data_IF_171656801015
#
_entry.id   IF_171656801015
#
_cell.length_a   1.000
_cell.length_b   1.000
_cell.length_c   1.000
_cell.angle_alpha   90.00
_cell.angle_beta   90.00
_cell.angle_gamma   90.00
#
_symmetry.space_group_name_H-M   'P 1'
#
loop_
_entity.id
_entity.type
_entity.pdbx_description
1 polymer ?
#
# COMPACT_ATOMS: atom_id res chain seq x y z
N UNK A 1 -39.68 -5.43 13.41
CA UNK A 1 -40.03 -4.65 12.80
C UNK A 1 -39.45 -4.31 11.39
N UNK A 2 -40.33 -4.26 10.70
CA UNK A 2 -40.18 -4.77 9.19
C UNK A 2 -39.31 -3.06 8.57
N UNK A 3 -38.21 -3.22 8.52
CA UNK A 3 -37.85 -1.63 8.16
C UNK A 3 -37.90 -1.31 6.52
N UNK A 4 -39.16 -0.26 6.24
CA UNK A 4 -39.62 0.06 5.10
C UNK A 4 -38.05 0.78 4.36
N UNK A 5 -37.41 0.21 3.56
CA UNK A 5 -36.44 1.05 3.15
C UNK A 5 -37.00 2.48 1.96
N UNK A 6 -36.26 3.54 2.75
CA UNK A 6 -36.81 4.77 1.27
C UNK A 6 -36.09 4.54 -0.03
N UNK A 7 -36.71 4.94 -0.43
CA UNK A 7 -36.47 4.98 -2.07
C UNK A 7 -35.18 5.64 -2.10
N UNK A 8 -34.46 6.31 -1.56
CA UNK A 8 -33.09 7.08 -1.73
C UNK A 8 -31.84 5.59 -0.89
N UNK A 9 -32.50 4.90 0.05
CA UNK A 9 -31.91 3.51 0.14
C UNK A 9 -31.63 2.38 -0.77
N UNK A 10 -32.96 2.32 -1.48
CA UNK A 10 -32.85 1.76 -2.77
C UNK A 10 -31.80 2.36 -3.74
N UNK A 11 -32.14 3.11 -4.15
CA UNK A 11 -31.39 3.96 -5.14
C UNK A 11 -29.52 3.53 -4.88
N UNK A 12 -29.46 4.20 -3.59
CA UNK A 12 -27.85 3.65 -3.04
C UNK A 12 -27.74 2.39 -3.36
N UNK A 13 -28.58 1.49 -2.95
CA UNK A 13 -27.67 0.23 -2.55
C UNK A 13 -28.16 -0.32 -4.47
N UNK A 14 -28.54 0.13 -5.10
CA UNK A 14 -28.63 -0.29 -6.89
C UNK A 14 -27.25 0.27 -7.12
N UNK A 15 -26.96 1.66 -7.21
CA UNK A 15 -25.52 2.24 -7.32
C UNK A 15 -24.43 1.23 -7.42
N UNK A 16 -24.54 1.18 -5.33
CA UNK A 16 -23.30 0.31 -5.17
C UNK A 16 -22.97 -0.99 -5.87
N UNK A 17 -24.33 -1.81 -5.95
CA UNK A 17 -25.04 -2.70 -7.01
C UNK A 17 -23.85 -3.14 -8.06
N UNK A 18 -23.95 -1.88 -8.84
CA UNK A 18 -23.80 -1.88 -9.93
C UNK A 18 -22.14 -1.59 -10.22
N UNK A 19 -22.01 -0.84 -9.24
CA UNK A 19 -20.06 -0.50 -8.79
C UNK A 19 -19.34 -1.69 -8.37
N UNK A 20 -20.06 -2.45 -7.76
CA UNK A 20 -19.58 -4.00 -7.61
C UNK A 20 -19.58 -4.79 -8.66
N UNK A 21 -20.38 -4.78 -9.12
CA UNK A 21 -20.49 -5.89 -10.37
C UNK A 21 -19.53 -5.33 -11.72
N UNK A 22 -19.47 -4.19 -12.00
CA UNK A 22 -18.73 -3.27 -12.72
C UNK A 22 -17.20 -3.60 -12.65
N UNK A 23 -16.75 -3.88 -11.22
CA UNK A 23 -15.60 -3.62 -10.86
C UNK A 23 -15.19 -5.44 -10.86
N UNK A 24 -16.22 -6.23 -10.44
CA UNK A 24 -15.68 -7.86 -10.32
C UNK A 24 -15.55 -7.82 -12.07
N UNK A 25 -16.83 -7.33 -12.85
CA UNK A 25 -16.51 -8.03 -14.65
C UNK A 25 -14.81 -7.54 -14.60
N UNK A 26 -14.32 -6.19 -14.56
CA UNK A 26 -12.69 -6.01 -14.60
C UNK A 26 -11.82 -7.08 -14.20
N UNK A 27 -11.59 -7.20 -13.17
CA UNK A 27 -11.08 -8.57 -12.45
C UNK A 27 -11.42 -9.64 -12.83
N UNK A 28 -12.45 -10.09 -13.34
CA UNK A 28 -12.37 -11.36 -13.84
C UNK A 28 -12.07 -10.81 -15.67
N UNK A 29 -12.08 -9.86 -16.47
CA UNK A 29 -11.23 -9.93 -17.50
C UNK A 29 -9.63 -9.80 -17.64
N UNK A 30 -9.48 -9.31 -16.69
CA UNK A 30 -7.81 -9.25 -15.75
C UNK A 30 -7.19 -10.57 -15.94
N UNK A 31 -7.96 -11.30 -15.33
CA UNK A 31 -7.59 -12.66 -15.08
C UNK A 31 -7.42 -13.72 -16.36
N UNK A 32 -8.86 -13.83 -17.39
CA UNK A 32 -8.75 -13.70 -18.63
C UNK A 32 -8.01 -13.68 -19.27
N UNK A 33 -7.63 -12.48 -19.79
CA UNK A 33 -6.41 -11.88 -20.37
C UNK A 33 -5.00 -12.38 -19.95
N UNK A 34 -4.80 -12.50 -18.54
CA UNK A 34 -3.93 -12.73 -18.10
C UNK A 34 -3.44 -14.10 -18.60
N UNK A 35 -4.54 -15.65 -18.79
CA UNK A 35 -4.28 -16.62 -18.84
C UNK A 35 -4.20 -16.95 -20.52
N UNK A 36 -4.84 -15.83 -21.38
CA UNK A 36 -4.29 -15.96 -22.75
C UNK A 36 -3.15 -15.95 -23.44
N UNK A 37 -2.62 -17.10 -23.98
CA UNK A 37 -1.29 -17.20 -24.66
C UNK A 37 -0.86 -16.32 -25.66
N UNK A 38 0.29 -16.10 -26.10
CA UNK A 38 0.88 -15.74 -27.38
C UNK A 38 1.99 -17.08 -27.70
N UNK A 39 1.29 -17.93 -29.24
CA UNK A 39 2.42 -18.37 -29.52
C UNK A 39 3.49 -17.90 -31.06
N UNK A 40 4.85 -17.82 -30.27
CA UNK A 40 5.47 -17.46 -30.85
C UNK A 40 6.24 -18.12 -32.30
N UNK A 41 5.21 -19.57 -32.66
CA UNK A 41 6.16 -19.38 -34.20
C UNK A 41 4.91 -19.01 -34.91
N UNK A 42 5.75 -17.81 -35.78
CA UNK A 42 5.51 -17.50 -36.94
C UNK A 42 4.72 -18.19 -37.84
N UNK A 43 4.47 -19.11 -38.11
CA UNK A 43 4.44 -19.84 -39.60
C UNK A 43 2.94 -20.53 -39.57
N UNK A 44 1.95 -20.50 -38.41
CA UNK A 44 0.65 -21.31 -38.23
C UNK A 44 -0.09 -20.71 -36.97
N UNK A 45 0.22 -19.70 -36.55
CA UNK A 45 -0.78 -19.29 -35.18
C UNK A 45 -1.45 -18.12 -35.24
N UNK A 46 -2.81 -18.28 -34.87
CA UNK A 46 -3.32 -17.35 -34.80
C UNK A 46 -3.37 -16.64 -33.45
N UNK A 47 -2.85 -15.35 -33.38
CA UNK A 47 -2.62 -15.19 -31.55
C UNK A 47 -4.01 -14.98 -31.28
N UNK A 48 -3.97 -15.60 -29.55
CA UNK A 48 -5.36 -15.58 -28.65
C UNK A 48 -5.98 -14.07 -28.56
N UNK A 49 -4.95 -12.53 -29.08
CA UNK A 49 -5.27 -11.72 -28.46
C UNK A 49 -5.37 -11.00 -30.22
N UNK A 50 -6.10 -11.41 -31.23
CA UNK A 50 -6.92 -10.48 -31.97
C UNK A 50 -7.22 -9.73 -31.62
N UNK A 51 -7.51 -8.69 -32.46
CA UNK A 51 -8.39 -7.40 -32.09
C UNK A 51 -10.15 -8.02 -31.79
N UNK A 52 -10.21 -8.89 -32.41
CA UNK A 52 -11.43 -9.68 -32.40
C UNK A 52 -11.80 -10.61 -31.32
N UNK A 53 -10.56 -10.71 -30.19
CA UNK A 53 -10.54 -11.71 -29.38
C UNK A 53 -10.26 -10.93 -27.73
N UNK A 54 -10.06 -9.40 -27.99
CA UNK A 54 -10.05 -8.47 -26.66
C UNK A 54 -10.41 -9.29 -25.49
N UNK A 55 -11.91 -9.23 -25.71
CA UNK A 55 -13.39 -9.60 -24.98
C UNK A 55 -13.32 -11.34 -24.38
N UNK A 56 -12.67 -11.96 -25.35
CA UNK A 56 -13.20 -13.14 -25.61
C UNK A 56 -12.24 -14.26 -24.56
N UNK A 57 -13.35 -15.65 -24.74
CA UNK A 57 -12.74 -16.50 -23.59
C UNK A 57 -10.82 -16.85 -24.31
N UNK A 58 -9.58 -17.32 -23.26
CA UNK A 58 -8.50 -18.28 -23.75
C UNK A 58 -8.78 -19.18 -24.66
N UNK A 59 -8.83 -19.56 -25.84
CA UNK A 59 -8.27 -20.82 -26.36
C UNK A 59 -8.07 -21.69 -25.23
N UNK A 60 -7.05 -21.78 -24.35
CA UNK A 60 -6.22 -22.16 -23.18
C UNK A 60 -5.72 -21.77 -22.05
N UNK A 61 -5.63 -22.23 -20.80
CA UNK A 61 -5.63 -21.16 -19.73
C UNK A 61 -4.05 -21.61 -19.27
N UNK A 62 -3.11 -20.52 -19.95
CA UNK A 62 -2.05 -20.58 -20.03
C UNK A 62 -1.13 -19.76 -18.95
N UNK A 63 -1.72 -19.22 -17.46
CA UNK A 63 -1.54 -18.39 -16.75
C UNK A 63 -0.57 -18.66 -16.05
N UNK A 64 -0.04 -20.03 -15.25
CA UNK A 64 0.87 -20.21 -15.25
C UNK A 64 2.15 -20.67 -15.97
N UNK A 65 1.75 -21.04 -17.15
CA UNK A 65 3.12 -20.75 -18.04
C UNK A 65 3.53 -19.27 -18.37
N UNK A 66 2.71 -18.16 -18.86
CA UNK A 66 2.70 -16.56 -18.34
C UNK A 66 3.31 -16.31 -17.39
N UNK A 67 3.36 -16.96 -16.15
CA UNK A 67 3.78 -16.48 -14.92
C UNK A 67 5.24 -17.20 -15.22
N UNK A 68 5.37 -18.84 -15.48
CA UNK A 68 6.88 -19.05 -15.58
C UNK A 68 7.60 -18.21 -16.65
N UNK A 69 7.41 -17.75 -18.02
CA UNK A 69 8.20 -16.87 -18.55
C UNK A 69 8.42 -15.80 -18.43
N UNK A 70 7.27 -14.94 -17.65
CA UNK A 70 7.65 -13.89 -17.09
C UNK A 70 8.85 -14.17 -16.17
N UNK A 71 9.25 -14.88 -15.04
CA UNK A 71 10.03 -14.87 -14.31
C UNK A 71 11.56 -15.21 -14.87
N UNK A 72 11.43 -16.20 -16.17
CA UNK A 72 12.60 -16.22 -16.97
C UNK A 72 13.10 -14.87 -17.69
N UNK A 73 11.84 -13.88 -18.26
CA UNK A 73 12.24 -12.75 -18.94
C UNK A 73 12.62 -11.80 -18.29
N UNK A 74 12.87 -11.85 -17.23
CA UNK A 74 13.11 -10.59 -16.59
C UNK A 74 15.07 -10.49 -16.45
N UNK A 75 15.79 -9.08 -17.12
CA UNK A 75 17.06 -9.38 -16.85
C UNK A 75 17.60 -9.01 -15.44
N UNK A 76 17.22 -8.53 -14.74
CA UNK A 76 17.85 -7.93 -13.12
C UNK A 76 17.45 -8.69 -12.01
N UNK A 77 16.64 -10.09 -12.02
CA UNK A 77 15.96 -10.80 -10.88
C UNK A 77 15.40 -12.24 -11.50
N UNK A 78 14.84 -12.64 -10.20
CA UNK A 78 13.85 -13.53 -10.37
C UNK A 78 12.40 -12.88 -9.82
N UNK A 79 11.06 -13.45 -9.84
CA UNK A 79 10.04 -13.11 -9.19
C UNK A 79 10.18 -13.01 -7.95
N UNK A 80 10.91 -14.15 -7.41
CA UNK A 80 10.84 -14.20 -5.69
C UNK A 80 11.81 -13.08 -5.11
N UNK A 81 13.22 -12.87 -6.05
CA UNK A 81 13.70 -11.46 -5.65
C UNK A 81 12.56 -10.77 -5.60
N UNK A 82 12.17 -10.10 -6.48
CA UNK A 82 10.84 -8.79 -6.90
C UNK A 82 10.44 -9.13 -5.66
N UNK A 83 9.19 -10.04 -5.25
CA UNK A 83 8.47 -9.99 -3.79
C UNK A 83 9.19 -9.72 -2.59
N UNK A 84 10.31 -10.78 -2.47
CA UNK A 84 11.17 -9.95 -1.05
C UNK A 84 11.02 -8.87 -1.17
N UNK A 85 11.88 -8.05 -1.33
CA UNK A 85 12.22 -6.81 -2.11
C UNK A 85 11.05 -5.75 -1.92
N UNK A 86 9.88 -6.33 -2.13
CA UNK A 86 8.66 -5.36 -1.97
C UNK A 86 8.43 -5.74 -0.46
N UNK A 87 7.73 -6.80 -0.17
CA UNK A 87 7.62 -7.17 0.80
C UNK A 87 8.67 -6.01 1.98
N UNK A 88 10.35 -6.47 1.99
CA UNK A 88 10.76 -5.97 3.02
C UNK A 88 10.98 -4.32 2.63
N UNK A 89 10.82 -3.94 1.24
CA UNK A 89 10.38 -2.29 1.06
C UNK A 89 8.92 -1.90 1.81
N UNK A 90 7.95 -2.37 1.42
CA UNK A 90 6.37 -2.11 2.01
C UNK A 90 6.66 -2.40 3.56
N UNK A 91 6.77 -3.58 4.10
CA UNK A 91 6.86 -3.59 5.55
C UNK A 91 7.94 -2.68 6.67
N UNK A 92 9.04 -2.79 5.94
CA UNK A 92 9.92 -1.77 6.67
C UNK A 92 9.70 -0.29 6.38
N UNK A 93 9.11 0.50 5.52
CA UNK A 93 9.04 1.59 5.19
C UNK A 93 7.32 2.27 6.18
N UNK A 94 6.56 1.17 5.95
CA UNK A 94 5.71 1.36 6.88
C UNK A 94 5.64 1.16 8.02
N UNK A 95 6.26 0.13 9.11
CA UNK A 95 6.32 0.13 10.25
C UNK A 95 7.05 1.50 11.22
N UNK A 96 8.40 1.68 10.26
CA UNK A 96 8.90 3.44 10.65
C UNK A 96 7.93 3.93 10.64
N UNK A 97 7.90 4.57 9.54
CA UNK A 97 6.91 5.49 9.41
C UNK A 97 5.61 5.36 10.68
N UNK A 98 5.04 4.44 10.90
CA UNK A 98 4.01 4.36 11.90
C UNK A 98 4.05 4.73 13.06
N UNK A 99 5.48 3.89 13.32
CA UNK A 99 6.18 4.18 14.88
C UNK A 99 6.54 5.30 15.08
N UNK A 100 6.93 5.98 14.58
CA UNK A 100 7.69 7.00 14.80
C UNK A 100 6.40 8.33 14.27
N UNK A 101 5.38 7.94 13.86
CA UNK A 101 4.58 8.92 13.78
C UNK A 101 3.72 8.57 14.99
N UNK A 102 3.01 7.68 15.74
CA UNK A 102 2.23 7.29 16.55
C UNK A 102 3.43 7.47 18.04
N UNK A 103 4.59 7.34 17.85
CA UNK A 103 5.16 7.79 19.11
C UNK A 103 5.37 9.58 19.44
N UNK A 104 5.64 10.21 18.18
CA UNK A 104 5.56 11.45 18.29
C UNK A 104 4.08 12.50 18.16
N UNK A 105 3.32 11.72 18.12
CA UNK A 105 1.81 11.91 18.54
C UNK A 105 1.43 12.16 19.76
N UNK A 106 1.98 10.69 20.41
CA UNK A 106 1.88 10.02 21.69
C UNK A 106 2.32 11.16 22.85
N UNK A 107 3.79 11.89 22.11
CA UNK A 107 4.58 12.94 23.28
C UNK A 107 3.88 14.58 22.94
N UNK A 108 3.44 14.61 21.99
CA UNK A 108 2.76 15.77 21.51
C UNK A 108 1.12 15.77 22.23
N UNK A 109 0.88 14.65 22.73
CA UNK A 109 -0.65 15.04 22.83
C UNK A 109 -0.42 14.30 24.51
N UNK A 110 0.55 14.00 24.83
CA UNK A 110 0.74 13.56 26.30
C UNK A 110 1.38 14.75 26.91
N UNK A 111 2.57 15.65 26.86
CA UNK A 111 3.41 16.75 27.05
C UNK A 111 2.57 17.94 26.50
N UNK A 112 1.76 18.78 27.43
CA UNK A 112 1.28 19.81 26.48
C UNK A 112 2.41 20.86 27.44
N UNK A 113 3.35 21.16 26.43
CA UNK A 113 4.38 22.31 26.07
C UNK A 113 4.31 23.38 25.13
N UNK A 114 5.33 24.03 24.83
CA UNK A 114 5.39 25.00 23.91
C UNK A 114 6.06 24.17 22.98
N UNK A 115 6.57 23.22 22.96
CA UNK A 115 7.38 22.16 21.88
C UNK A 115 6.44 21.38 21.23
N UNK A 116 5.97 20.37 22.02
CA UNK A 116 4.26 20.38 21.48
C UNK A 116 3.73 20.85 20.32
N UNK A 117 3.14 22.30 20.70
CA UNK A 117 2.13 22.83 19.91
C UNK A 117 3.58 23.25 18.82
N UNK A 118 4.78 23.65 18.83
CA UNK A 118 5.27 23.85 17.60
C UNK A 118 5.41 22.99 16.81
N UNK A 119 5.46 21.75 17.14
CA UNK A 119 5.48 20.16 15.92
C UNK A 119 4.16 20.10 15.83
N UNK A 120 3.48 20.25 16.51
CA UNK A 120 1.70 20.34 16.03
C UNK A 120 1.42 21.12 14.93
N UNK A 121 1.79 21.99 15.20
CA UNK A 121 2.01 24.06 13.99
C UNK A 121 2.74 23.51 12.69
N UNK A 122 4.18 22.75 12.91
CA UNK A 122 5.16 22.73 11.57
C UNK A 122 3.72 21.48 10.90
N UNK A 123 3.64 20.24 11.66
CA UNK A 123 2.79 19.34 11.00
C UNK A 123 1.56 19.74 10.49
N UNK A 124 0.97 20.62 10.46
CA UNK A 124 -0.41 21.59 9.95
C UNK A 124 0.41 22.21 8.60
N UNK A 125 0.83 23.31 9.07
CA UNK A 125 1.68 24.03 7.92
C UNK A 125 2.29 22.83 6.71
N UNK A 126 3.25 22.10 7.10
CA UNK A 126 3.44 21.14 6.21
C UNK A 126 2.51 19.92 5.38
N UNK A 127 0.91 20.32 5.79
CA UNK A 127 0.30 19.71 4.97
C UNK A 127 -0.46 20.77 3.80
N UNK A 128 -0.05 21.82 4.26
CA UNK A 128 -1.07 23.04 3.48
C UNK A 128 0.45 23.44 2.64
N UNK A 129 1.70 24.05 2.61
CA UNK A 129 2.66 24.17 1.86
C UNK A 129 3.16 22.95 0.68
N UNK A 130 2.70 22.76 -0.15
CA UNK A 130 3.37 21.78 -1.65
C UNK A 130 4.72 21.97 -1.79
N UNK A 131 5.40 20.91 -1.16
CA UNK A 131 7.14 21.02 -1.44
C UNK A 131 6.81 20.39 -3.27
N UNK A 132 7.74 21.10 -3.78
CA UNK A 132 7.95 20.76 -4.82
C UNK A 132 9.37 20.86 -5.24
N UNK A 133 9.77 19.91 -6.59
CA UNK A 133 10.90 19.85 -6.92
C UNK A 133 12.71 19.17 -5.91
N UNK A 134 12.14 18.88 -4.65
CA UNK A 134 13.00 18.56 -3.67
C UNK A 134 13.70 17.25 -4.43
N UNK A 135 12.74 16.08 -4.95
CA UNK A 135 13.66 14.88 -5.30
C UNK A 135 14.80 14.64 -5.56
N UNK A 136 15.57 15.74 -6.68
CA UNK A 136 16.79 16.14 -6.46
C UNK A 136 17.79 15.91 -5.68
N UNK A 137 17.14 16.66 -4.85
CA UNK A 137 17.99 17.06 -3.52
C UNK A 137 18.43 16.16 -2.53
N UNK A 138 17.46 15.33 -2.29
CA UNK A 138 16.90 14.21 -1.35
C UNK A 138 17.77 13.11 -2.29
N UNK A 139 17.69 12.83 -3.18
CA UNK A 139 18.80 11.83 -4.04
C UNK A 139 20.00 12.13 -3.45
N UNK A 140 20.40 13.47 -4.07
CA UNK A 140 22.03 13.96 -3.60
C UNK A 140 22.12 13.82 -2.28
N UNK A 141 21.23 14.05 -1.09
CA UNK A 141 21.48 13.55 0.38
C UNK A 141 21.69 12.17 0.78
N UNK A 142 20.74 11.68 -0.31
CA UNK A 142 20.57 10.01 0.28
C UNK A 142 22.13 9.79 0.00
N UNK A 143 22.86 9.94 -1.38
CA UNK A 143 24.02 9.70 -1.74
C UNK A 143 24.98 9.76 -0.65
N UNK A 144 25.14 10.90 -0.30
CA UNK A 144 25.77 11.45 0.75
C UNK A 144 25.99 10.86 2.17
N UNK A 145 25.14 10.33 2.33
CA UNK A 145 24.43 9.38 3.69
C UNK A 145 25.02 8.01 3.46
N UNK A 146 24.83 7.92 2.54
CA UNK A 146 25.06 6.44 1.99
C UNK A 146 24.12 5.60 2.76
N UNK A 147 22.58 6.39 2.17
CA UNK A 147 21.34 5.64 1.94
C UNK A 147 20.70 5.15 0.65
N UNK A 148 21.19 5.55 0.24
CA UNK A 148 20.88 5.19 -1.53
C UNK A 148 21.74 4.17 -2.19
N UNK A 149 20.33 3.25 -2.72
CA UNK A 149 20.60 2.08 -3.03
C UNK A 149 20.79 1.06 -1.99
N UNK A 150 19.84 0.99 -1.35
CA UNK A 150 19.65 0.39 0.22
C UNK A 150 18.26 0.24 0.78
N UNK A 151 17.73 -0.87 1.18
CA UNK A 151 16.42 -1.04 1.61
C UNK A 151 16.55 -0.72 2.83
N UNK A 152 17.07 -0.40 3.59
CA UNK A 152 16.83 -0.07 5.16
C UNK A 152 17.45 1.49 4.80
N UNK A 153 17.63 2.39 3.86
CA UNK A 153 18.14 3.45 3.96
C UNK A 153 17.12 4.24 3.65
N UNK A 154 16.14 3.51 3.07
CA UNK A 154 14.57 3.88 2.44
C UNK A 154 13.66 3.97 4.08
N UNK A 155 13.90 2.34 4.72
CA UNK A 155 13.02 3.01 6.04
C UNK A 155 13.68 3.82 7.15
N UNK A 156 14.94 4.51 6.75
CA UNK A 156 15.25 5.99 7.70
C UNK A 156 14.45 7.23 6.66
N UNK A 157 14.42 7.14 5.23
CA UNK A 157 14.40 8.03 4.94
C UNK A 157 12.66 8.42 4.76
N UNK A 158 12.29 7.44 4.98
CA UNK A 158 10.69 7.36 4.91
C UNK A 158 9.84 7.61 6.08
N UNK A 159 10.55 7.12 7.23
CA UNK A 159 10.07 7.22 8.79
C UNK A 159 10.02 8.98 8.90
N UNK A 160 9.30 9.65 8.15
CA UNK A 160 8.55 10.87 8.53
C UNK A 160 7.14 10.61 9.15
N UNK A 161 7.38 12.01 10.28
CA UNK A 161 5.88 12.06 11.23
C UNK A 161 4.77 13.07 10.81
N UNK A 162 5.07 13.49 9.94
CA UNK A 162 4.84 14.87 8.76
C UNK A 162 3.27 14.46 8.13
N UNK A 163 2.45 14.56 8.41
CA UNK A 163 1.03 14.92 7.46
C UNK A 163 -0.29 14.06 8.20
N UNK A 164 -1.01 13.32 7.38
CA UNK A 164 -2.31 13.23 8.39
C UNK A 164 -2.52 12.17 9.44
N UNK A 165 -1.87 11.26 9.45
CA UNK A 165 -1.50 9.81 10.14
C UNK A 165 -0.78 10.24 11.28
N UNK A 166 -0.09 11.55 11.58
CA UNK A 166 0.02 12.32 13.08
C UNK A 166 -1.18 12.92 13.54
N UNK A 167 -1.77 13.37 12.87
CA UNK A 167 -3.07 14.13 13.56
C UNK A 167 -4.01 13.15 14.03
N UNK A 168 -4.15 12.11 12.99
CA UNK A 168 -5.04 10.87 13.60
C UNK A 168 -5.09 10.16 14.82
N UNK A 169 -3.03 9.87 15.34
CA UNK A 169 -2.75 9.40 16.45
C UNK A 169 -2.77 10.76 17.32
N UNK A 170 -2.60 11.78 17.09
CA UNK A 170 -2.65 13.03 17.90
C UNK A 170 -4.16 13.00 18.70
N UNK A 171 -5.05 12.87 17.59
CA UNK A 171 -6.19 13.56 17.82
C UNK A 171 -6.94 11.86 19.10
N UNK A 172 -6.45 10.63 18.92
CA UNK A 172 -7.04 10.06 19.35
C UNK A 172 -5.75 9.64 20.99
N UNK A 173 -5.06 9.88 20.96
CA UNK A 173 -4.13 9.88 22.31
C UNK A 173 -4.82 11.34 22.98
N UNK A 174 -4.69 12.11 22.56
CA UNK A 174 -6.04 13.39 23.22
C UNK A 174 -7.11 12.88 23.84
N UNK A 175 -7.49 12.64 23.40
CA UNK A 175 -9.13 12.12 23.68
C UNK A 175 -9.15 10.90 24.66
N UNK A 176 -7.80 10.22 25.36
CA UNK A 176 -7.98 9.80 26.20
C UNK A 176 -8.16 10.20 27.58
N UNK A 177 -8.45 9.04 28.45
CA UNK A 177 -9.17 9.95 29.71
C UNK A 177 -7.72 9.62 30.76
N UNK A 178 -7.92 11.10 31.18
CA UNK A 178 -6.16 11.10 32.08
C UNK A 178 -6.24 9.69 32.77
N UNK A 179 -7.50 9.50 33.82
CA UNK A 179 -7.57 8.55 34.39
C UNK A 179 -6.83 7.07 34.51
N UNK A 180 -6.26 6.47 33.06
CA UNK A 180 -5.81 5.98 32.96
C UNK A 180 -3.99 6.17 33.01
N UNK A 181 -3.73 7.09 32.74
CA UNK A 181 -2.40 8.02 33.22
C UNK A 181 -1.96 8.18 34.91
N UNK A 182 -2.87 8.49 35.56
CA UNK A 182 -2.98 8.03 37.01
C UNK A 182 -2.60 7.19 37.41
N UNK A 183 -3.24 6.35 37.37
CA UNK A 183 -3.83 5.08 37.58
C UNK A 183 -2.28 4.17 37.42
N UNK A 184 -1.50 4.35 36.18
CA UNK A 184 -0.44 3.66 36.23
C UNK A 184 0.49 4.47 36.66
N UNK A 185 0.16 5.84 36.99
CA UNK A 185 1.55 6.45 38.21
C UNK A 185 1.99 6.13 39.44
N UNK A 186 0.50 5.89 39.85
CA UNK A 186 0.06 5.59 41.36
C UNK A 186 0.72 4.17 41.38
N UNK A 187 0.70 3.17 39.81
CA UNK A 187 1.02 1.52 40.37
C UNK A 187 2.39 2.08 40.26
N UNK A 188 3.35 3.05 40.41
CA UNK A 188 4.62 3.10 39.90
C UNK A 188 5.51 2.70 38.44
N UNK A 189 4.16 2.71 37.37
CA UNK A 189 5.03 3.14 36.15
C UNK A 189 5.37 4.24 35.66
N UNK A 190 6.67 4.46 34.97
CA UNK A 190 7.43 4.96 34.32
C UNK A 190 6.74 5.47 33.07
N UNK A 191 7.05 6.53 32.56
CA UNK A 191 6.57 7.21 31.53
C UNK A 191 6.41 6.17 30.22
N UNK A 192 7.82 5.61 29.74
CA UNK A 192 7.99 4.32 29.10
C UNK A 192 7.17 3.24 29.44
N UNK A 193 6.90 2.86 29.86
CA UNK A 193 6.06 1.68 30.61
C UNK A 193 4.37 2.05 30.09
N UNK A 194 4.09 3.28 31.01
CA UNK A 194 2.72 3.90 30.52
C UNK A 194 2.65 3.46 28.58
N UNK A 195 3.93 3.91 28.38
CA UNK A 195 3.37 4.49 26.79
C UNK A 195 3.11 3.19 26.14
N UNK A 196 4.12 2.11 26.49
CA UNK A 196 4.12 0.57 25.89
C UNK A 196 2.83 -0.10 26.59
N UNK A 197 2.57 -0.33 27.95
CA UNK A 197 1.50 -0.68 28.49
C UNK A 197 0.28 -0.46 28.64
N UNK A 198 0.14 0.81 28.23
CA UNK A 198 -1.32 1.27 28.74
C UNK A 198 -1.98 1.98 27.22
N UNK A 199 -0.93 2.76 26.95
CA UNK A 199 -1.21 3.86 25.70
C UNK A 199 -1.14 3.08 24.15
N UNK A 200 -0.37 2.56 23.96
CA UNK A 200 -0.05 1.73 22.80
C UNK A 200 -1.06 0.17 22.39
N UNK A 201 -1.20 -0.16 23.82
CA UNK A 201 -2.50 -1.46 23.51
C UNK A 201 -4.02 -0.68 23.33
N UNK A 202 -4.04 0.49 23.93
CA UNK A 202 -5.31 1.44 23.70
C UNK A 202 -5.62 1.53 22.10
N UNK A 203 -4.44 1.45 21.56
CA UNK A 203 -4.75 2.36 19.64
C UNK A 203 -4.31 1.06 19.19
N UNK A 204 -4.47 -0.01 19.75
CA UNK A 204 -3.60 -1.00 18.54
C UNK A 204 -3.95 -1.14 17.27
N UNK A 205 -5.63 -0.82 17.30
CA UNK A 205 -6.51 -1.18 16.02
C UNK A 205 -6.33 -0.08 15.64
N UNK A 206 -5.84 1.36 15.93
CA UNK A 206 -5.80 2.23 14.88
C UNK A 206 -4.96 2.50 14.18
N UNK A 207 -3.23 2.04 15.31
CA UNK A 207 -1.96 1.64 14.35
C UNK A 207 -1.53 0.95 13.17
N UNK A 208 -2.71 -0.59 13.78
CA UNK A 208 -3.07 -1.45 12.41
C UNK A 208 -3.50 -1.09 11.46
N UNK A 209 -4.79 -0.38 11.71
CA UNK A 209 -5.44 0.65 10.07
C UNK A 209 -4.49 1.43 9.71
N UNK A 210 -3.63 2.09 10.18
CA UNK A 210 -3.20 2.92 9.23
C UNK A 210 -2.00 2.25 9.41
N UNK A 211 -1.30 1.69 9.55
CA UNK A 211 0.09 0.61 8.82
C UNK A 211 -0.43 0.03 7.53
N UNK A 212 -1.84 -0.73 7.55
CA UNK A 212 -2.20 -1.25 6.52
C UNK A 212 -2.51 -0.39 5.80
N UNK A 213 -2.75 0.96 5.65
CA UNK A 213 -3.59 2.50 4.46
C UNK A 213 -1.71 2.18 4.52
N UNK A 214 -0.60 2.58 5.27
CA UNK A 214 0.82 3.14 4.69
C UNK A 214 1.17 1.96 3.84
N UNK A 215 0.93 0.47 4.67
CA UNK A 215 1.23 -0.97 4.06
C UNK A 215 1.52 -0.71 2.13
N UNK A 216 -0.41 -0.77 1.81
CA UNK A 216 -0.74 -0.81 0.50
C UNK A 216 -0.09 0.34 -0.19
N UNK A 217 0.27 1.86 0.27
CA UNK A 217 0.80 3.15 -0.44
C UNK A 217 2.31 2.08 -0.98
N UNK A 218 3.06 2.16 0.17
CA UNK A 218 4.19 1.52 -0.06
C UNK A 218 4.58 -0.04 -0.81
N UNK A 219 3.25 -0.61 -1.26
CA UNK A 219 3.20 -1.96 -1.78
C UNK A 219 3.17 -1.50 -3.22
N UNK A 220 2.51 -0.39 -3.84
CA UNK A 220 1.97 0.00 -5.12
C UNK A 220 3.04 0.91 -5.69
N UNK A 221 3.58 1.58 -4.57
CA UNK A 221 4.65 2.14 -4.71
C UNK A 221 5.68 2.33 -5.95
N UNK A 222 6.25 2.82 -7.06
CA UNK A 222 6.80 1.97 -7.97
C UNK A 222 8.51 3.45 -8.44
N UNK A 223 7.56 4.34 -8.12
CA UNK A 223 8.33 6.15 -8.08
C UNK A 223 9.24 5.83 -7.18
N UNK A 224 9.24 5.53 -5.79
CA UNK A 224 10.45 5.81 -4.85
C UNK A 224 11.77 4.86 -5.17
N UNK A 225 11.45 3.48 -5.54
CA UNK A 225 12.16 2.10 -6.02
C UNK A 225 12.83 2.61 -7.59
N UNK A 226 12.38 3.10 -7.87
CA UNK A 226 13.22 3.32 -9.54
C UNK A 226 13.79 4.29 -9.29
N UNK A 227 13.40 5.83 -8.42
CA UNK A 227 14.49 6.55 -8.34
C UNK A 227 15.35 6.03 -7.20
N UNK A 228 15.68 5.38 -6.19
CA UNK A 228 16.24 5.60 -4.81
C UNK A 228 17.07 3.66 -5.16
N UNK A 229 16.19 2.98 -5.57
CA UNK A 229 16.72 1.51 -5.46
C UNK A 229 17.36 0.67 -6.74
N UNK A 230 18.14 1.12 -7.43
CA UNK A 230 17.75 0.46 -8.84
C UNK A 230 18.41 -0.21 -9.06
N UNK A 231 19.31 -1.53 -8.29
CA UNK A 231 19.23 -3.11 -7.94
C UNK A 231 18.14 -3.80 -6.82
N UNK A 232 17.67 -2.72 -6.53
CA UNK A 232 16.69 -3.74 -5.75
C UNK A 232 15.20 -3.63 -6.51
N UNK A 233 14.58 -4.33 -7.43
CA UNK A 233 13.28 -3.76 -8.20
C UNK A 233 12.40 -4.65 -7.39
N UNK A 234 10.99 -3.94 -7.24
CA UNK A 234 10.09 -4.56 -6.76
C UNK A 234 9.18 -4.98 -7.79
N UNK A 235 7.79 -5.34 -7.26
CA UNK A 235 7.14 -5.81 -8.40
C UNK A 235 6.34 -4.90 -8.81
N UNK A 236 5.58 -4.30 -8.09
CA UNK A 236 5.37 -2.58 -8.16
C UNK A 236 6.23 -1.67 -9.68
N UNK A 237 7.55 -1.74 -9.43
CA UNK A 237 8.54 -1.28 -10.75
C UNK A 237 8.50 -2.34 -11.90
N UNK A 238 8.91 -3.34 -11.34
CA UNK A 238 8.54 -4.18 -12.41
C UNK A 238 7.29 -4.04 -12.98
N UNK A 239 6.19 -4.23 -12.68
CA UNK A 239 4.84 -3.75 -13.79
C UNK A 239 4.94 -2.47 -14.16
N UNK A 240 5.31 -1.45 -13.78
CA UNK A 240 5.70 -0.13 -14.57
C UNK A 240 6.13 -0.20 -15.49
N UNK A 241 7.61 -0.73 -15.48
CA UNK A 241 8.45 -1.10 -16.59
C UNK A 241 8.14 -1.75 -17.56
N UNK A 242 7.63 -2.67 -17.39
CA UNK A 242 6.59 -3.53 -18.28
C UNK A 242 5.43 -2.88 -19.11
N UNK A 243 5.01 -2.29 -18.53
CA UNK A 243 4.06 -1.31 -19.01
C UNK A 243 4.33 -0.42 -20.19
N UNK A 244 5.86 -0.45 -19.72
CA UNK A 244 6.23 1.09 -20.56
C UNK A 244 7.22 0.25 -21.65
N UNK A 245 6.84 -1.06 -22.21
CA UNK A 245 7.77 -2.13 -22.96
C UNK A 245 8.73 -2.04 -22.83
N UNK A 246 9.65 -1.98 -21.47
CA UNK A 246 10.90 -2.02 -21.40
C UNK A 246 11.86 -3.17 -21.03
N UNK A 247 11.07 -3.94 -20.24
CA UNK A 247 11.67 -5.55 -19.80
C UNK A 247 11.35 -6.92 -20.52
N UNK A 248 10.89 -6.86 -21.62
CA UNK A 248 10.42 -7.95 -22.35
C UNK A 248 11.29 -8.51 -23.63
N UNK A 249 12.17 -9.69 -22.92
CA UNK A 249 12.84 -9.82 -24.12
C UNK A 249 12.08 -9.82 -25.70
N UNK A 250 12.73 -8.98 -26.63
CA UNK A 250 12.68 -9.49 -28.02
C UNK A 250 11.46 -8.46 -28.47
N UNK A 251 11.58 -8.05 -29.92
CA UNK A 251 10.36 -7.20 -30.42
C UNK A 251 9.22 -7.60 -30.44
N UNK A 252 8.59 -7.77 -29.42
CA UNK A 252 6.98 -8.42 -29.09
C UNK A 252 6.11 -6.98 -29.27
N UNK A 253 5.52 -7.26 -29.98
CA UNK A 253 4.65 -5.69 -30.22
C UNK A 253 3.83 -5.74 -28.75
N UNK A 254 3.22 -4.63 -28.93
CA UNK A 254 2.37 -4.45 -27.59
C UNK A 254 1.36 -4.99 -26.69
N UNK A 255 0.64 -5.48 -27.94
CA UNK A 255 -0.25 -6.36 -27.69
C UNK A 255 -0.21 -7.68 -27.56
N UNK A 256 1.21 -7.87 -28.01
CA UNK A 256 2.01 -9.50 -27.25
C UNK A 256 1.98 -9.62 -25.64
N UNK A 257 2.30 -8.32 -25.30
CA UNK A 257 2.54 -8.26 -24.37
C UNK A 257 1.91 -8.11 -22.95
N UNK A 258 0.44 -7.68 -23.36
CA UNK A 258 -0.58 -7.57 -22.50
C UNK A 258 -1.01 -8.44 -21.53
N UNK A 259 -0.66 -10.61 -21.87
CA UNK A 259 -1.06 -11.37 -20.79
C UNK A 259 0.38 -11.08 -20.02
N UNK A 260 1.18 -10.99 -20.29
CA UNK A 260 2.33 -10.91 -19.34
C UNK A 260 2.17 -10.11 -18.72
N UNK A 261 1.47 -8.46 -18.61
CA UNK A 261 1.09 -7.26 -17.69
C UNK A 261 0.05 -7.75 -17.05
N UNK A 262 -1.09 -8.33 -17.45
CA UNK A 262 -2.30 -8.63 -16.64
C UNK A 262 -1.88 -9.79 -16.12
N UNK A 263 -0.99 -11.15 -16.09
CA UNK A 263 -0.57 -11.94 -15.33
C UNK A 263 0.63 -11.24 -14.03
N UNK A 264 1.52 -10.07 -14.29
CA UNK A 264 2.08 -9.40 -13.29
C UNK A 264 1.05 -8.76 -11.97
N UNK A 265 -0.10 -8.22 -13.18
CA UNK A 265 -1.37 -7.37 -12.21
C UNK A 265 -1.68 -8.13 -11.10
N UNK A 266 -1.80 -9.39 -11.84
CA UNK A 266 -2.50 -10.61 -10.39
C UNK A 266 -1.14 -10.41 -9.46
N UNK A 267 0.17 -11.01 -9.81
CA UNK A 267 1.08 -11.14 -8.74
C UNK A 267 0.88 -9.99 -7.52
N UNK A 268 1.29 -9.17 -8.39
CA UNK A 268 0.80 -7.52 -7.39
C UNK A 268 -0.20 -7.57 -6.43
N UNK A 269 -1.62 -7.57 -7.21
CA UNK A 269 -2.77 -7.67 -6.74
C UNK A 269 -3.07 -8.78 -5.18
N UNK A 270 -2.94 -9.46 -5.96
CA UNK A 270 -3.59 -11.02 -5.05
C UNK A 270 -2.93 -10.83 -3.84
N UNK A 271 -1.45 -10.75 -3.43
CA UNK A 271 -1.27 -10.26 -1.78
C UNK A 271 -1.91 -9.28 -1.40
N UNK A 272 -2.24 -7.96 -1.93
CA UNK A 272 -2.58 -6.97 -1.34
C UNK A 272 -4.47 -7.47 -0.77
N UNK A 273 -5.33 -8.44 -1.71
CA UNK A 273 -6.49 -8.86 -1.68
C UNK A 273 -6.22 -9.97 -0.51
N UNK A 274 -5.68 -10.70 -0.32
CA UNK A 274 -5.13 -11.66 0.99
C UNK A 274 -5.09 -10.89 2.30
N UNK A 275 -4.41 -10.45 2.25
CA UNK A 275 -4.32 -9.39 3.62
C UNK A 275 -5.19 -8.75 3.94
N UNK A 276 -5.83 -8.00 2.80
CA UNK A 276 -6.99 -7.25 3.12
C UNK A 276 -7.87 -7.96 3.60
N UNK A 277 -8.67 -8.96 3.29
CA UNK A 277 -9.52 -10.29 4.02
C UNK A 277 -9.31 -10.79 4.98
N UNK A 278 -8.08 -11.21 5.38
CA UNK A 278 -7.31 -11.20 6.49
C UNK A 278 -8.22 -10.13 7.89
N UNK A 279 -7.52 -9.09 7.53
CA UNK A 279 -7.37 -7.71 8.38
C UNK A 279 -8.67 -7.32 8.33
N UNK A 280 -9.76 -7.47 7.44
CA UNK A 280 -11.13 -6.75 7.35
C UNK A 280 -11.76 -6.60 8.47
N UNK A 281 -11.94 -7.47 8.80
CA UNK A 281 -13.01 -7.46 10.61
C UNK A 281 -12.47 -6.94 11.37
N UNK A 282 -11.14 -6.79 11.36
CA UNK A 282 -10.35 -5.95 12.37
C UNK A 282 -10.76 -4.46 11.74
N UNK A 283 -10.76 -4.11 10.90
CA UNK A 283 -10.48 -2.39 10.38
C UNK A 283 -11.78 -2.22 10.74
N UNK A 284 -12.85 -3.36 10.26
CA UNK A 284 -14.67 -2.53 10.72
C UNK A 284 -14.65 -2.65 11.95
N UNK A 285 -14.77 -3.71 13.07
CA UNK A 285 -15.18 -3.60 14.18
C UNK A 285 -14.84 -2.82 15.03
N UNK A 286 -14.09 -1.30 14.67
CA UNK A 286 -13.55 -0.43 15.60
C UNK A 286 -14.00 1.09 15.03
N UNK A 287 -14.59 1.11 13.59
CA UNK A 287 -14.81 2.60 13.16
C UNK A 287 -16.22 2.43 14.10
N UNK A 288 -16.58 1.78 14.00
CA UNK A 288 -18.27 1.95 15.05
C UNK A 288 -18.11 2.18 16.58
N UNK A 289 -16.86 2.41 17.35
CA UNK A 289 -16.64 2.61 18.96
C UNK A 289 -16.19 4.21 18.46
N UNK A 290 -16.16 4.93 17.77
CA UNK A 290 -16.23 6.47 17.78
C UNK A 290 -16.92 7.35 17.37
N UNK A 291 -18.35 6.56 17.58
CA UNK A 291 -19.91 7.15 17.10
C UNK A 291 -20.37 6.45 18.92
N UNK A 292 -20.67 8.25 19.17
CA UNK A 292 -21.43 8.27 20.46
C UNK A 292 -22.78 7.49 20.81
N UNK A 293 -22.04 6.60 22.35
CA UNK A 293 -23.45 6.31 23.29
C UNK A 293 -23.72 7.62 23.31
N UNK A 294 -24.87 8.00 22.81
CA UNK A 294 -26.02 8.88 23.78
C UNK A 294 -26.85 7.80 24.82
#
# INVERSE_FOLDING_TARGET
MKTKFSPLTIGLFVILTLYVLFMLVIFAWVILTASKGYYGDYSSFEPDLYPDNLIGLPKEFLLFDNISEINNGFSDGTLLSMAGNTVLYAVGCSLCKVIVTCVVAYLCARYENWFSRLVYSIVVVTMIIPVVGSQAAEIQMAKDLQLYNRIWGMWLMRSNFLGMYYLVFYSVFKSMPKGYYEAAKIDGANDWKIMTNVALPLVKYTFLSIFLIVFIEYWNDYLIPNLYLPEYKTLSLALYQQSQGQELKGDMTYLQQVPYVMATVLLVTVPVIILFCVFSKRLMGNLSVGGLKG
#
